data_IF_267859025826
#
_entry.id   IF_267859025826
#
_cell.length_a   1.000
_cell.length_b   1.000
_cell.length_c   1.000
_cell.angle_alpha   90.00
_cell.angle_beta   90.00
_cell.angle_gamma   90.00
#
_symmetry.space_group_name_H-M   'P 1'
#
loop_
_entity.id
_entity.type
_entity.pdbx_description
1 polymer ?
#
# COMPACT_ATOMS: atom_id res chain seq x y z
N UNK A 1 26.40 0.78 37.13
CA UNK A 1 25.24 0.80 37.64
C UNK A 1 24.55 -0.40 36.72
N UNK A 2 23.75 -1.80 37.62
CA UNK A 2 23.03 -2.60 37.07
C UNK A 2 21.69 -2.42 37.15
N UNK A 3 21.09 -2.01 36.05
CA UNK A 3 19.49 -1.27 36.69
C UNK A 3 18.96 -3.01 36.75
N UNK A 4 18.14 -3.33 38.08
CA UNK A 4 17.94 -4.41 38.19
C UNK A 4 16.33 -4.64 36.87
N UNK A 5 17.00 -5.67 36.49
CA UNK A 5 15.60 -6.36 35.86
C UNK A 5 14.66 -6.93 36.55
N UNK A 6 13.67 -5.89 36.54
CA UNK A 6 12.29 -6.54 37.56
C UNK A 6 11.90 -8.07 36.87
N UNK A 7 11.67 -8.56 37.85
CA UNK A 7 11.19 -9.98 37.29
C UNK A 7 9.62 -9.43 36.61
N UNK A 8 9.04 -10.22 35.41
CA UNK A 8 7.85 -10.01 34.89
C UNK A 8 6.73 -10.63 36.18
N UNK A 9 6.04 -9.67 36.60
CA UNK A 9 4.95 -9.81 37.26
C UNK A 9 3.58 -10.29 37.08
N UNK A 10 3.78 -10.22 35.65
CA UNK A 10 2.17 -10.62 34.80
C UNK A 10 2.62 -11.39 33.31
N UNK A 11 1.84 -11.74 32.80
CA UNK A 11 2.20 -12.36 31.46
C UNK A 11 1.54 -11.07 30.61
N UNK A 12 2.26 -10.81 29.68
CA UNK A 12 2.26 -9.91 28.48
C UNK A 12 0.96 -9.93 28.18
N UNK A 13 0.29 -10.84 27.52
CA UNK A 13 -1.22 -10.96 27.05
C UNK A 13 -2.27 -10.93 28.13
N UNK A 14 -1.94 -10.46 29.29
CA UNK A 14 -2.56 -9.23 30.76
C UNK A 14 -2.93 -8.13 30.26
N UNK A 15 -1.80 -7.63 29.43
CA UNK A 15 -2.10 -6.26 29.72
C UNK A 15 -3.08 -5.74 28.50
N UNK A 16 -4.21 -4.37 28.87
CA UNK A 16 -4.66 -4.03 27.56
C UNK A 16 -3.78 -3.61 26.57
N UNK A 17 -4.63 -4.03 25.24
CA UNK A 17 -3.53 -3.54 24.44
C UNK A 17 -3.99 -1.94 24.28
N UNK A 18 -3.12 -0.55 23.75
CA UNK A 18 -3.40 0.64 24.07
C UNK A 18 -4.45 0.63 22.84
N UNK A 19 -5.35 1.50 22.52
CA UNK A 19 -6.19 1.74 21.77
C UNK A 19 -5.77 1.66 20.15
N UNK A 20 -4.42 2.42 19.79
CA UNK A 20 -3.88 2.61 18.02
C UNK A 20 -3.60 1.02 17.96
N UNK A 21 -2.81 -0.10 19.33
CA UNK A 21 -2.96 -1.51 18.93
C UNK A 21 -3.78 -2.20 18.71
N UNK A 22 -4.99 -2.06 19.06
CA UNK A 22 -6.33 -2.33 19.22
C UNK A 22 -6.80 -1.74 17.34
N UNK A 23 -7.34 -0.65 16.83
CA UNK A 23 -7.06 -0.16 15.98
C UNK A 23 -6.63 -0.92 14.45
N UNK A 24 -4.95 -1.27 14.90
CA UNK A 24 -4.11 -1.48 14.02
C UNK A 24 -4.73 -2.88 13.90
N UNK A 25 -5.17 -3.78 14.89
CA UNK A 25 -5.42 -5.09 14.64
C UNK A 25 -6.29 -5.24 14.32
N UNK A 26 -7.69 -4.89 14.38
CA UNK A 26 -8.88 -4.59 13.65
C UNK A 26 -9.01 -4.41 12.21
N UNK A 27 -7.99 -3.24 11.94
CA UNK A 27 -7.50 -3.29 10.26
C UNK A 27 -7.23 -4.34 9.92
N UNK A 28 -6.32 -4.73 10.46
CA UNK A 28 -5.31 -6.05 10.10
C UNK A 28 -6.43 -7.35 9.78
N UNK A 29 -7.48 -6.90 10.35
CA UNK A 29 -8.36 -8.25 10.28
C UNK A 29 -9.48 -7.91 9.37
N UNK A 30 -9.80 -7.04 8.27
CA UNK A 30 -10.87 -6.55 7.81
C UNK A 30 -10.11 -6.79 6.39
N UNK A 31 -9.21 -6.92 5.91
CA UNK A 31 -8.30 -6.74 4.64
C UNK A 31 -8.85 -8.02 4.05
N UNK A 32 -8.96 -8.19 2.81
CA UNK A 32 -9.94 -9.67 2.47
C UNK A 32 -8.45 -10.38 1.56
N UNK A 33 -7.37 -10.27 2.29
CA UNK A 33 -6.14 -11.10 1.67
C UNK A 33 -6.26 -12.45 1.38
N UNK A 34 -6.96 -13.06 1.49
CA UNK A 34 -6.88 -14.52 1.69
C UNK A 34 -6.51 -15.36 0.14
N UNK A 35 -7.02 -14.82 -1.09
CA UNK A 35 -6.68 -14.99 -2.23
C UNK A 35 -5.35 -14.80 -2.39
N UNK A 36 -4.92 -13.87 -1.96
CA UNK A 36 -3.83 -13.24 -2.35
C UNK A 36 -2.95 -14.33 -2.31
N UNK A 37 -3.04 -13.68 -0.56
CA UNK A 37 -1.72 -14.86 -0.16
C UNK A 37 -1.87 -16.34 -0.12
N UNK A 38 -2.97 -17.48 -0.84
CA UNK A 38 -3.16 -18.38 -1.05
C UNK A 38 -2.46 -18.52 -2.47
N UNK A 39 -1.97 -17.87 -3.32
CA UNK A 39 -1.81 -17.02 -4.58
C UNK A 39 -0.37 -17.36 -4.43
N UNK A 40 0.24 -16.08 -3.57
CA UNK A 40 1.47 -16.20 -3.39
C UNK A 40 2.50 -17.66 -2.34
N UNK A 41 1.59 -17.89 -1.89
CA UNK A 41 1.99 -19.98 -0.87
C UNK A 41 1.91 -20.59 -1.74
N UNK A 42 1.33 -20.59 -3.25
CA UNK A 42 1.43 -21.31 -4.18
C UNK A 42 2.47 -21.40 -4.93
N UNK A 43 3.03 -19.99 -5.19
CA UNK A 43 3.70 -20.13 -6.36
C UNK A 43 5.07 -19.85 -5.57
N UNK A 44 5.56 -20.04 -4.35
CA UNK A 44 6.50 -20.81 -3.78
C UNK A 44 7.34 -21.66 -4.51
N UNK A 45 8.60 -21.66 -4.89
CA UNK A 45 8.98 -22.81 -5.29
C UNK A 45 9.73 -23.67 -4.31
N UNK A 46 10.13 -24.55 -4.35
CA UNK A 46 10.81 -25.62 -3.32
C UNK A 46 12.25 -24.90 -2.63
N UNK A 47 12.51 -23.45 -2.41
CA UNK A 47 13.67 -22.65 -1.80
C UNK A 47 13.65 -22.41 -0.29
N UNK A 48 14.36 -22.16 0.22
CA UNK A 48 14.81 -21.55 2.00
C UNK A 48 13.74 -20.17 2.11
N UNK A 49 12.58 -20.16 2.12
CA UNK A 49 11.80 -18.96 2.84
C UNK A 49 11.73 -18.90 4.17
N UNK A 50 13.10 -17.89 4.49
CA UNK A 50 13.07 -17.64 5.45
C UNK A 50 12.21 -16.82 6.28
N UNK A 51 10.98 -16.47 5.54
CA UNK A 51 9.37 -15.92 6.19
C UNK A 51 8.63 -16.10 5.53
N UNK A 52 6.92 -16.22 6.15
CA UNK A 52 6.21 -16.77 5.72
C UNK A 52 5.74 -15.01 4.88
N UNK A 53 4.64 -15.50 3.83
CA UNK A 53 4.29 -14.48 2.86
C UNK A 53 3.06 -13.76 3.68
N UNK A 54 2.35 -14.50 4.45
CA UNK A 54 1.56 -13.49 5.40
C UNK A 54 2.46 -12.55 6.47
N UNK A 55 3.39 -13.08 6.68
CA UNK A 55 4.75 -11.95 7.63
C UNK A 55 5.30 -10.49 6.70
N UNK A 56 5.23 -11.04 5.18
CA UNK A 56 5.82 -10.08 4.47
C UNK A 56 4.72 -9.01 4.14
N UNK A 57 3.61 -9.49 3.91
CA UNK A 57 2.44 -8.86 3.54
C UNK A 57 2.31 -7.91 4.93
N UNK A 58 1.82 -8.82 6.10
CA UNK A 58 1.97 -7.86 6.91
C UNK A 58 2.93 -6.34 7.53
N UNK A 59 3.92 -6.75 7.41
CA UNK A 59 4.88 -5.63 7.20
C UNK A 59 4.22 -4.43 6.48
N UNK A 60 4.04 -4.67 4.92
CA UNK A 60 3.40 -3.97 4.09
C UNK A 60 2.07 -3.09 4.67
N UNK A 61 1.12 -4.03 5.28
CA UNK A 61 -0.13 -3.41 5.70
C UNK A 61 -0.08 -2.28 7.12
N UNK A 62 1.30 -3.05 7.91
CA UNK A 62 1.87 -2.24 9.24
C UNK A 62 2.27 -0.93 8.52
N UNK A 63 3.05 -0.91 7.70
CA UNK A 63 3.81 0.11 6.94
C UNK A 63 2.31 1.45 6.71
N UNK A 64 1.29 1.35 6.13
CA UNK A 64 0.34 1.56 6.16
C UNK A 64 -0.31 2.48 7.45
N UNK A 65 -0.81 1.48 7.75
CA UNK A 65 -1.37 1.50 9.35
C UNK A 65 -0.80 2.88 10.07
N UNK A 66 0.65 2.72 10.32
CA UNK A 66 1.51 3.47 11.05
C UNK A 66 1.96 5.13 9.89
N UNK A 67 1.28 4.94 9.12
CA UNK A 67 1.62 5.76 8.01
C UNK A 67 3.08 6.12 7.64
N UNK A 68 3.75 5.22 7.70
CA UNK A 68 5.36 5.07 7.38
C UNK A 68 5.72 5.34 5.94
N UNK A 69 6.47 6.63 5.33
CA UNK A 69 6.95 6.88 4.41
C UNK A 69 7.87 5.73 3.85
N UNK A 70 8.86 5.15 4.39
CA UNK A 70 10.07 4.18 4.69
C UNK A 70 9.85 2.69 4.92
N UNK A 71 9.74 1.65 4.35
CA UNK A 71 9.73 0.51 4.72
C UNK A 71 10.87 0.26 6.46
N UNK A 72 11.98 0.55 6.19
CA UNK A 72 12.93 1.02 7.06
C UNK A 72 12.17 1.75 8.59
N UNK A 73 11.33 2.12 8.23
CA UNK A 73 10.52 3.04 9.79
C UNK A 73 9.98 1.77 10.19
N UNK A 74 9.09 1.46 9.87
CA UNK A 74 8.15 -0.23 9.92
C UNK A 74 8.91 -1.35 10.29
N UNK A 75 10.41 -1.41 9.74
CA UNK A 75 10.98 -2.32 10.23
C UNK A 75 12.01 -2.01 11.62
N UNK A 76 12.10 -1.00 11.70
CA UNK A 76 12.28 -0.30 13.05
C UNK A 76 11.87 -0.50 14.14
N UNK A 77 10.50 0.00 13.81
CA UNK A 77 9.40 -0.66 15.12
C UNK A 77 9.13 -1.33 15.36
N UNK A 78 9.01 -2.29 14.43
CA UNK A 78 8.90 -3.66 14.59
C UNK A 78 10.51 -4.60 15.57
N UNK A 79 11.09 -4.03 15.59
CA UNK A 79 12.17 -4.26 15.96
C UNK A 79 12.19 -3.75 17.88
N UNK A 80 11.56 -2.90 17.82
CA UNK A 80 10.99 -2.13 19.41
C UNK A 80 9.63 -2.92 19.88
N UNK A 81 8.70 -2.37 19.05
CA UNK A 81 7.75 -3.29 19.44
C UNK A 81 7.23 -4.40 19.23
N UNK A 82 6.77 -5.25 20.37
CA UNK A 82 6.62 -6.58 20.38
C UNK A 82 5.46 -6.81 20.06
N UNK A 83 4.20 -6.12 20.21
CA UNK A 83 2.52 -6.10 20.29
C UNK A 83 2.38 -6.11 18.32
N UNK A 84 3.25 -5.33 17.53
CA UNK A 84 3.02 -4.88 16.59
C UNK A 84 3.80 -6.15 15.89
N UNK A 85 5.05 -6.68 16.20
CA UNK A 85 5.79 -8.03 16.11
C UNK A 85 4.46 -9.53 15.78
N UNK A 86 3.73 -9.21 16.76
CA UNK A 86 3.63 -10.67 16.86
C UNK A 86 1.68 -10.63 16.33
N UNK A 87 1.21 -9.38 15.85
CA UNK A 87 0.33 -9.25 14.84
C UNK A 87 0.13 -10.03 13.45
N UNK A 88 1.70 -9.62 13.27
CA UNK A 88 2.33 -10.42 11.94
C UNK A 88 3.11 -11.73 12.38
N UNK A 89 3.08 -12.94 13.17
CA UNK A 89 3.81 -13.75 13.63
C UNK A 89 4.80 -13.48 13.22
N UNK A 90 5.77 -12.62 14.59
CA UNK A 90 7.12 -12.69 14.72
C UNK A 90 7.24 -12.70 15.86
N UNK A 91 7.79 -13.44 16.01
CA UNK A 91 7.97 -13.67 17.98
C UNK A 91 9.11 -12.75 18.45
N UNK A 92 10.46 -13.12 17.27
CA UNK A 92 11.53 -12.74 17.96
C UNK A 92 12.13 -11.23 17.29
N UNK A 93 13.05 -10.69 17.57
CA UNK A 93 13.55 -8.84 17.13
C UNK A 93 14.56 -9.96 16.07
N UNK A 94 14.95 -10.65 15.87
CA UNK A 94 15.79 -11.95 14.83
C UNK A 94 14.71 -12.11 13.83
N UNK A 95 13.74 -12.68 13.89
CA UNK A 95 12.33 -12.72 13.22
C UNK A 95 12.28 -11.76 12.11
N UNK A 96 12.44 -10.18 12.79
CA UNK A 96 12.24 -8.82 11.67
C UNK A 96 12.90 -9.34 10.35
N UNK A 97 11.91 -9.22 9.04
CA UNK A 97 12.75 -9.06 7.89
C UNK A 97 13.34 -7.70 7.58
N UNK A 98 14.58 -8.31 6.37
CA UNK A 98 15.20 -7.33 6.21
C UNK A 98 14.63 -6.16 4.69
N UNK A 99 15.17 -5.19 4.70
CA UNK A 99 14.72 -4.49 3.71
C UNK A 99 14.74 -5.04 2.23
N UNK A 100 15.77 -5.45 2.03
CA UNK A 100 15.90 -6.60 0.63
C UNK A 100 14.91 -7.96 0.95
N UNK A 101 14.38 -8.40 1.47
CA UNK A 101 13.36 -9.35 1.72
C UNK A 101 12.05 -8.91 1.27
N UNK A 102 11.51 -7.33 1.94
CA UNK A 102 10.47 -6.60 1.08
C UNK A 102 10.66 -6.19 0.20
N UNK A 103 11.50 -5.79 -0.13
CA UNK A 103 11.80 -5.11 -1.93
C UNK A 103 11.64 -6.14 -2.78
N UNK A 104 11.87 -7.58 -2.36
CA UNK A 104 11.96 -8.45 -3.11
C UNK A 104 10.62 -9.06 -3.00
N UNK A 105 10.08 -8.77 -2.08
CA UNK A 105 8.16 -9.07 -2.13
C UNK A 105 7.37 -8.42 -2.95
N UNK A 106 7.79 -7.07 -2.97
CA UNK A 106 7.45 -5.55 -3.68
C UNK A 106 7.03 -5.42 -4.62
N UNK A 107 8.79 -6.29 -5.54
CA UNK A 107 8.77 -6.55 -6.90
C UNK A 107 7.89 -7.90 -7.12
N UNK A 108 7.45 -8.94 -6.76
CA UNK A 108 6.96 -10.31 -6.58
C UNK A 108 5.01 -10.04 -7.08
N UNK A 109 4.48 -8.85 -5.60
CA UNK A 109 3.39 -8.68 -6.21
C UNK A 109 3.12 -7.57 -6.96
N UNK A 110 3.82 -7.00 -7.96
CA UNK A 110 3.97 -6.35 -9.12
C UNK A 110 3.65 -7.00 -10.46
N UNK A 111 4.00 -8.25 -10.18
CA UNK A 111 3.56 -9.54 -11.37
C UNK A 111 2.66 -10.13 -11.23
N UNK A 112 1.99 -10.60 -12.64
CA UNK A 112 0.66 -11.59 -12.64
C UNK A 112 0.87 -12.69 -12.09
N UNK A 113 -0.03 -13.17 -11.38
CA UNK A 113 -1.14 -12.74 -11.06
C UNK A 113 -1.58 -12.23 -9.99
N UNK A 114 -0.69 -11.82 -8.92
CA UNK A 114 -0.35 -10.99 -7.62
C UNK A 114 -0.93 -9.78 -7.96
N UNK A 115 -0.46 -9.04 -8.73
CA UNK A 115 -0.90 -7.70 -9.72
C UNK A 115 -2.55 -7.30 -9.54
N UNK A 116 -3.21 -8.76 -10.18
CA UNK A 116 -4.54 -8.22 -10.31
C UNK A 116 -5.32 -8.80 -9.19
N UNK A 117 -4.84 -9.70 -8.21
CA UNK A 117 -5.20 -10.04 -6.99
C UNK A 117 -5.09 -8.94 -6.28
N UNK A 118 -4.10 -8.45 -5.78
CA UNK A 118 -3.78 -7.04 -4.96
C UNK A 118 -5.07 -5.89 -5.59
N UNK A 119 -5.15 -5.91 -7.12
CA UNK A 119 -6.65 -5.26 -6.91
C UNK A 119 -8.12 -5.83 -6.82
N UNK A 120 -8.28 -7.25 -6.45
CA UNK A 120 -9.23 -7.88 -6.26
C UNK A 120 -9.17 -7.10 -4.47
N UNK A 121 -8.39 -7.28 -3.83
CA UNK A 121 -8.43 -6.68 -2.36
C UNK A 121 -8.89 -5.69 -1.92
N UNK A 122 -8.67 -4.58 -3.35
CA UNK A 122 -8.92 -3.11 -3.00
C UNK A 122 -10.67 -3.36 -3.43
N UNK A 123 -10.69 -3.85 -4.19
CA UNK A 123 -12.21 -3.94 -5.34
C UNK A 123 -13.07 -4.42 -3.97
N UNK A 124 -12.61 -5.53 -3.03
CA UNK A 124 -13.65 -6.21 -2.18
C UNK A 124 -13.46 -5.16 -0.88
N UNK A 125 -11.97 -4.13 -0.38
CA UNK A 125 -12.90 -3.35 0.75
C UNK A 125 -13.53 -2.44 0.04
N UNK A 126 -13.85 -1.91 -0.75
CA UNK A 126 -14.33 -0.89 -1.42
C UNK A 126 -15.96 -1.20 -1.46
N UNK A 127 -16.29 -2.43 -1.74
CA UNK A 127 -17.88 -3.16 -2.02
C UNK A 127 -18.06 -3.58 -0.24
N UNK A 128 -17.46 -4.16 0.53
CA UNK A 128 -17.36 -4.31 2.15
C UNK A 128 -17.70 -2.74 2.76
N UNK A 129 -16.72 -1.74 1.65
CA UNK A 129 -17.20 -0.32 2.75
C UNK A 129 -18.54 0.01 1.97
N UNK A 130 -18.86 -0.29 1.08
CA UNK A 130 -20.22 -0.13 0.80
C UNK A 130 -21.44 0.02 1.07
N UNK A 131 -21.18 -1.70 1.72
CA UNK A 131 -22.46 -2.71 2.59
C UNK A 131 -22.64 -1.61 3.90
N UNK A 132 -21.39 -1.28 4.47
CA UNK A 132 -21.30 -0.36 6.06
C UNK A 132 -21.73 1.03 5.24
N UNK A 133 -21.54 1.56 4.32
CA UNK A 133 -21.97 2.74 4.09
C UNK A 133 -22.83 3.10 2.45
N UNK A 134 -24.03 3.12 3.00
CA UNK A 134 -25.19 2.79 1.48
C UNK A 134 -25.25 4.10 0.51
N UNK A 135 -24.50 5.49 0.93
CA UNK A 135 -24.49 6.21 0.23
C UNK A 135 -22.81 6.78 -0.27
N UNK A 136 -21.81 5.61 0.21
CA UNK A 136 -20.78 5.68 -0.70
C UNK A 136 -20.70 5.60 -2.00
N UNK A 137 -19.83 6.40 -3.02
CA UNK A 137 -19.73 6.81 -4.55
C UNK A 137 -20.82 7.67 -4.98
N UNK A 138 -21.73 8.42 -3.88
CA UNK A 138 -22.63 9.72 -4.43
C UNK A 138 -21.89 11.03 -4.85
N UNK A 139 -21.02 10.91 -3.96
CA UNK A 139 -20.33 12.62 -4.59
C UNK A 139 -18.66 11.98 -4.66
N UNK A 140 -18.95 12.12 -5.84
CA UNK A 140 -17.02 11.60 -6.68
C UNK A 140 -16.91 12.83 -6.95
N UNK A 141 -14.97 12.84 -6.87
CA UNK A 141 -14.54 13.99 -7.30
C UNK A 141 -12.86 13.18 -7.68
N UNK A 142 -12.50 13.85 -9.28
CA UNK A 142 -11.79 12.38 -10.16
C UNK A 142 -10.18 13.81 -9.50
N UNK A 143 -8.98 13.22 -9.28
CA UNK A 143 -7.64 14.10 -9.52
C UNK A 143 -6.61 13.17 -9.69
N UNK A 144 -5.52 13.78 -9.78
CA UNK A 144 -4.57 13.18 -10.44
C UNK A 144 -2.84 13.61 -9.84
N UNK A 145 -2.31 12.89 -9.14
CA UNK A 145 -1.40 12.92 -8.82
C UNK A 145 0.07 12.59 -9.05
N UNK A 146 1.31 13.00 -9.46
CA UNK A 146 2.62 12.49 -9.93
C UNK A 146 3.07 11.28 -9.32
N UNK A 147 3.39 10.57 -9.98
CA UNK A 147 4.16 9.05 -9.36
C UNK A 147 5.59 9.47 -10.04
N UNK A 148 6.46 9.39 -8.94
CA UNK A 148 8.25 9.57 -9.33
C UNK A 148 8.63 8.34 -9.39
N UNK A 149 8.89 7.78 -11.14
CA UNK A 149 9.54 6.78 -11.35
C UNK A 149 11.39 6.37 -10.22
N UNK A 150 11.49 5.22 -9.52
CA UNK A 150 12.54 4.67 -8.93
C UNK A 150 13.81 5.12 -10.00
N UNK A 151 13.84 4.35 -11.48
CA UNK A 151 14.25 4.29 -12.31
C UNK A 151 14.53 5.83 -13.55
N UNK A 152 16.10 6.19 -13.58
CA UNK A 152 16.34 6.87 -14.80
C UNK A 152 15.90 6.39 -15.73
N UNK A 153 15.92 7.46 -17.22
CA UNK A 153 15.66 7.57 -18.35
C UNK A 153 16.17 6.19 -19.26
N UNK A 154 17.37 5.83 -18.56
CA UNK A 154 18.57 4.72 -19.14
C UNK A 154 18.24 3.02 -18.97
N UNK A 155 17.08 2.97 -17.60
CA UNK A 155 17.03 1.81 -17.86
C UNK A 155 16.51 0.85 -18.80
N UNK A 156 17.20 0.15 -19.38
CA UNK A 156 16.73 -0.99 -20.43
C UNK A 156 15.94 -1.69 -19.48
N UNK A 157 14.66 -2.31 -19.27
CA UNK A 157 14.35 -3.45 -19.45
C UNK A 157 12.58 -3.05 -19.37
N UNK A 158 12.21 -4.30 -20.07
CA UNK A 158 10.61 -4.48 -19.95
C UNK A 158 9.81 -4.11 -18.92
N UNK A 159 8.68 -3.10 -18.23
CA UNK A 159 8.29 -3.30 -16.61
C UNK A 159 7.50 -4.27 -16.31
N UNK A 160 7.24 -5.33 -17.38
CA UNK A 160 6.43 -6.09 -17.37
C UNK A 160 4.80 -5.75 -17.74
N UNK A 161 3.37 -6.34 -16.52
CA UNK A 161 2.75 -5.93 -17.18
C UNK A 161 1.71 -4.38 -16.61
N UNK A 162 3.40 -3.66 -15.84
CA UNK A 162 3.22 -2.49 -15.02
C UNK A 162 3.31 -1.14 -16.39
N UNK A 163 2.53 0.01 -16.70
CA UNK A 163 3.10 1.02 -17.41
C UNK A 163 4.14 1.60 -17.57
N UNK A 164 4.67 2.10 -18.74
CA UNK A 164 5.88 2.20 -19.00
C UNK A 164 5.92 4.01 -18.86
N UNK A 165 7.03 3.91 -17.80
CA UNK A 165 6.91 5.38 -17.36
C UNK A 165 7.78 6.25 -17.95
N UNK A 166 6.91 7.59 -18.32
CA UNK A 166 7.07 8.75 -18.79
C UNK A 166 7.61 9.95 -18.73
N UNK A 167 8.01 11.12 -19.21
CA UNK A 167 8.44 12.22 -18.70
C UNK A 167 6.78 12.93 -18.58
N UNK A 168 6.81 13.38 -17.38
CA UNK A 168 5.37 14.59 -17.03
C UNK A 168 5.89 15.43 -16.74
N UNK A 169 5.04 16.55 -17.66
CA UNK A 169 4.93 17.93 -16.95
C UNK A 169 3.57 19.00 -16.49
N UNK A 170 3.64 19.44 -15.29
CA UNK A 170 2.89 20.47 -15.23
C UNK A 170 3.03 21.65 -14.91
N UNK A 171 1.93 22.55 -15.33
CA UNK A 171 2.60 24.17 -15.50
C UNK A 171 1.27 24.58 -14.35
N UNK A 172 1.88 25.69 -13.94
CA UNK A 172 0.80 26.39 -12.85
C UNK A 172 0.83 28.04 -13.25
N UNK A 173 -0.60 28.15 -13.47
CA UNK A 173 -0.52 29.66 -13.79
C UNK A 173 -1.46 30.12 -13.18
N UNK A 174 -1.08 31.81 -12.51
CA UNK A 174 -1.69 32.66 -11.76
C UNK A 174 -3.33 32.99 -12.85
N UNK A 175 -3.81 34.04 -12.07
CA UNK A 175 -5.31 34.82 -12.40
C UNK A 175 -5.37 34.92 -14.04
N UNK A 176 -3.93 35.85 -14.21
CA UNK A 176 -3.35 36.28 -15.42
C UNK A 176 -3.15 35.00 -16.60
N UNK A 177 -3.40 34.23 -16.39
CA UNK A 177 -2.49 32.97 -17.18
C UNK A 177 -1.37 32.81 -17.41
N UNK A 178 -0.52 33.61 -16.66
CA UNK A 178 0.68 33.85 -16.45
C UNK A 178 1.65 32.28 -16.38
N UNK A 179 2.50 31.74 -16.64
CA UNK A 179 3.21 30.45 -16.09
C UNK A 179 3.61 31.04 -14.63
N UNK A 180 3.77 30.51 -13.44
CA UNK A 180 4.55 30.77 -12.09
C UNK A 180 5.22 29.74 -11.87
N UNK A 181 4.62 28.32 -11.96
CA UNK A 181 5.38 27.74 -11.97
C UNK A 181 5.31 26.00 -12.76
N UNK A 182 6.71 25.75 -12.72
CA UNK A 182 6.51 23.88 -14.12
C UNK A 182 6.81 23.28 -12.91
N UNK A 183 6.34 21.91 -12.86
CA UNK A 183 7.00 20.78 -12.22
C UNK A 183 6.93 19.62 -13.31
N UNK A 184 8.17 18.89 -13.70
CA UNK A 184 8.77 18.12 -14.31
C UNK A 184 9.37 16.69 -13.48
N UNK A 185 8.55 15.80 -13.90
CA UNK A 185 9.02 14.33 -13.12
C UNK A 185 9.25 13.30 -14.45
N UNK A 186 9.73 12.52 -13.56
CA UNK A 186 9.91 10.88 -14.50
C UNK A 186 9.54 9.83 -14.04
N UNK A 187 8.15 9.19 -14.52
CA UNK A 187 7.33 8.21 -13.63
C UNK A 187 5.90 7.84 -14.30
N UNK A 188 5.24 7.87 -13.74
CA UNK A 188 3.21 7.62 -13.59
C UNK A 188 2.70 8.66 -13.28
N UNK A 189 1.39 9.10 -13.64
CA UNK A 189 0.50 9.43 -12.73
C UNK A 189 -0.22 8.01 -12.40
N UNK A 190 -0.86 8.96 -11.08
CA UNK A 190 -2.02 7.90 -10.24
C UNK A 190 -3.52 9.57 -10.41
N UNK A 191 -4.06 8.10 -10.92
CA UNK A 191 -5.35 9.07 -10.68
C UNK A 191 -6.14 8.25 -9.84
N UNK A 192 -6.74 8.68 -9.05
CA UNK A 192 -8.04 8.55 -8.13
C UNK A 192 -9.31 9.44 -8.15
N UNK A 193 -10.30 8.42 -8.19
CA UNK A 193 -11.95 8.84 -7.96
C UNK A 193 -11.93 8.50 -6.45
N UNK A 194 -12.51 9.87 -5.71
CA UNK A 194 -12.74 10.12 -4.14
C UNK A 194 -13.99 10.23 -4.07
N UNK A 195 -14.68 9.81 -3.10
CA UNK A 195 -15.98 10.00 -2.42
C UNK A 195 -15.36 10.95 -1.43
N UNK A 196 -15.83 12.58 -1.66
CA UNK A 196 -15.88 13.64 -1.11
C UNK A 196 -16.25 13.70 0.04
N UNK A 197 -17.72 12.55 0.41
CA UNK A 197 -17.85 12.97 1.74
C UNK A 197 -17.28 11.80 2.49
N UNK A 198 -16.75 10.44 2.40
CA UNK A 198 -16.46 9.85 3.32
C UNK A 198 -14.74 9.83 3.23
N UNK A 199 -14.11 10.99 1.74
CA UNK A 199 -12.94 10.94 1.94
C UNK A 199 -12.23 9.40 1.66
N UNK A 200 -12.64 8.53 0.73
CA UNK A 200 -12.19 7.64 0.47
C UNK A 200 -11.86 7.12 -1.18
N UNK A 201 -10.56 6.36 -2.01
CA UNK A 201 -10.71 6.23 -2.84
C UNK A 201 -11.65 4.83 -3.12
N UNK A 202 -12.47 5.21 -4.25
CA UNK A 202 -13.86 4.23 -4.69
C UNK A 202 -13.10 3.69 -6.11
N UNK A 203 -11.89 4.15 -7.08
CA UNK A 203 -11.02 3.56 -7.80
C UNK A 203 -10.29 4.54 -8.68
N UNK A 204 -8.89 3.68 -8.77
CA UNK A 204 -7.69 4.24 -9.24
C UNK A 204 -7.16 3.28 -10.22
N UNK A 205 -6.43 4.24 -10.98
CA UNK A 205 -5.76 3.82 -12.10
C UNK A 205 -4.00 4.47 -11.78
N UNK A 206 -2.91 3.95 -12.29
CA UNK A 206 -1.79 3.83 -12.96
C UNK A 206 -1.66 4.23 -14.06
N UNK A 207 -1.33 5.42 -14.68
CA UNK A 207 -0.68 5.42 -15.58
C UNK A 207 0.51 5.87 -16.21
N UNK A 208 1.15 6.62 -17.43
CA UNK A 208 2.11 6.77 -18.17
C UNK A 208 2.13 8.39 -17.57
N UNK A 209 3.20 9.46 -17.24
CA UNK A 209 3.40 10.50 -16.53
C UNK A 209 2.77 11.45 -17.75
N UNK A 210 2.56 11.26 -19.08
CA UNK A 210 2.54 12.04 -20.00
C UNK A 210 0.80 11.42 -20.66
N UNK A 211 0.37 10.52 -19.61
CA UNK A 211 -0.79 10.17 -20.38
C UNK A 211 -2.58 11.19 -19.36
N UNK A 212 -3.44 11.97 -20.55
CA UNK A 212 -4.35 12.93 -20.57
C UNK A 212 -5.37 12.64 -19.10
N UNK A 213 -5.58 13.77 -18.36
CA UNK A 213 -6.45 13.39 -17.05
C UNK A 213 -7.79 13.28 -17.57
N UNK A 214 -7.88 13.46 -18.49
CA UNK A 214 -9.70 13.75 -19.25
C UNK A 214 -9.80 12.26 -19.59
N UNK A 215 -8.64 11.83 -20.32
CA UNK A 215 -8.72 10.03 -21.32
C UNK A 215 -9.01 9.13 -20.01
N UNK A 216 -8.39 9.12 -18.72
CA UNK A 216 -8.95 8.08 -17.72
C UNK A 216 -10.11 8.24 -16.89
N UNK A 217 -10.39 9.34 -16.77
CA UNK A 217 -11.61 9.57 -16.07
C UNK A 217 -12.57 8.76 -16.29
N UNK A 218 -13.37 8.41 -17.75
CA UNK A 218 -14.50 7.25 -17.92
C UNK A 218 -14.50 6.48 -17.47
N UNK A 219 -13.11 5.85 -17.40
CA UNK A 219 -13.28 4.47 -17.43
C UNK A 219 -12.61 4.29 -15.85
N UNK A 220 -12.25 5.22 -15.06
CA UNK A 220 -12.52 4.92 -13.58
C UNK A 220 -13.69 5.06 -13.11
N UNK A 221 -14.75 6.30 -13.90
CA UNK A 221 -16.28 6.16 -13.33
C UNK A 221 -16.78 4.51 -13.54
N UNK A 222 -16.28 3.92 -14.29
CA UNK A 222 -17.21 2.98 -14.92
C UNK A 222 -17.04 1.92 -13.74
N UNK A 223 -15.50 1.73 -13.23
CA UNK A 223 -14.96 1.04 -12.67
C UNK A 223 -15.32 1.37 -11.06
N UNK A 224 -15.77 2.45 -10.89
CA UNK A 224 -16.51 2.96 -9.56
C UNK A 224 -17.47 2.36 -9.54
N UNK A 225 -19.01 1.93 -10.75
CA UNK A 225 -19.69 1.81 -10.82
C UNK A 225 -19.81 -0.42 -10.58
N UNK A 226 -18.75 -0.37 -10.56
CA UNK A 226 -18.45 -2.48 -10.84
C UNK A 226 -18.39 -2.66 -9.28
N UNK A 227 -17.69 -1.63 -8.56
CA UNK A 227 -17.46 -1.59 -7.24
C UNK A 227 -18.56 -1.71 -6.39
#
# INVERSE_FOLDING_TARGET
MRIPTTRQLFAWDWLEDGPDIQTIREFLAVVPDEKLLAALRRGRANGSDDYDVATLWGVLLLRVALRHVFVESTLHELRRNRDLRRMISIESVSGVPGRWNISRFTERLGEEPYLSLLREVFDEMIKNLGEAAPDLGRNLSGDASHLSGRRSRSAKGDGGDLPKAAGGRKAYTDEDGKVTRIIEWFGYKFHALVDTKHEVAVAYRVGPANGGDAEELPELVEEAKEN
#
